data_IF_128641468849
#
_entry.id   IF_128641468849
#
_cell.length_a   1.000
_cell.length_b   1.000
_cell.length_c   1.000
_cell.angle_alpha   90.00
_cell.angle_beta   90.00
_cell.angle_gamma   90.00
#
_symmetry.space_group_name_H-M   'P 1'
#
loop_
_entity.id
_entity.type
_entity.pdbx_description
1 polymer ?
#
# COMPACT_ATOMS: atom_id res chain seq x y z
N UNK A 1 52.38 -31.74 12.99
CA UNK A 1 50.90 -31.33 12.92
C UNK A 1 50.93 -30.96 10.92
N UNK A 2 50.09 -31.57 10.64
CA UNK A 2 49.69 -30.89 9.32
C UNK A 2 48.82 -29.63 8.87
N UNK A 3 49.55 -28.74 8.53
CA UNK A 3 48.47 -27.20 8.71
C UNK A 3 47.48 -27.76 7.45
N UNK A 4 46.78 -27.20 7.76
CA UNK A 4 45.09 -27.64 6.68
C UNK A 4 45.04 -26.18 5.71
N UNK A 5 44.92 -26.82 4.48
CA UNK A 5 44.46 -25.40 3.55
C UNK A 5 43.80 -24.50 3.33
N UNK A 6 43.58 -23.39 2.87
CA UNK A 6 42.90 -22.16 3.21
C UNK A 6 41.33 -22.53 2.45
N UNK A 7 40.21 -22.55 3.67
CA UNK A 7 39.01 -22.83 3.11
C UNK A 7 38.70 -21.55 1.74
N UNK A 8 38.45 -21.87 0.63
CA UNK A 8 38.02 -21.39 -0.02
C UNK A 8 36.04 -21.09 0.20
N UNK A 9 36.24 -19.73 0.55
CA UNK A 9 35.07 -19.16 0.67
C UNK A 9 34.63 -19.04 -0.83
N UNK A 10 33.76 -20.28 -0.76
CA UNK A 10 32.64 -19.93 -2.30
C UNK A 10 31.80 -19.35 -1.24
N UNK A 11 31.19 -18.62 -2.32
CA UNK A 11 30.16 -17.76 -1.26
C UNK A 11 29.10 -18.76 -1.33
N UNK A 12 28.33 -19.11 -0.06
CA UNK A 12 27.21 -19.66 0.37
C UNK A 12 26.12 -18.78 -0.49
N UNK A 13 24.59 -19.43 -1.08
CA UNK A 13 23.79 -19.09 -1.99
C UNK A 13 23.08 -18.00 -0.68
N UNK A 14 23.72 -17.24 -0.45
CA UNK A 14 23.29 -16.24 1.08
C UNK A 14 22.44 -14.73 0.86
N UNK A 15 22.54 -14.60 -0.48
CA UNK A 15 22.28 -13.04 -0.75
C UNK A 15 20.89 -13.41 -2.21
N UNK A 16 19.90 -14.10 -2.07
CA UNK A 16 18.77 -13.75 -2.65
C UNK A 16 18.00 -12.59 -2.40
N UNK A 17 18.23 -11.67 -2.38
CA UNK A 17 17.45 -10.32 -2.61
C UNK A 17 15.91 -10.68 -3.33
N UNK A 18 15.13 -11.44 -2.44
CA UNK A 18 13.87 -11.72 -2.95
C UNK A 18 13.12 -10.35 -3.52
N UNK A 19 13.10 -9.94 -4.36
CA UNK A 19 12.49 -9.22 -4.70
C UNK A 19 11.17 -9.62 -4.95
N UNK A 20 9.78 -9.22 -4.40
CA UNK A 20 8.37 -9.76 -4.91
C UNK A 20 7.51 -9.02 -5.40
N UNK A 21 7.34 -8.86 -6.49
CA UNK A 21 6.08 -7.96 -7.20
C UNK A 21 5.04 -9.31 -7.13
N UNK A 22 3.54 -8.30 -6.87
CA UNK A 22 2.88 -9.31 -7.07
C UNK A 22 1.71 -8.28 -7.37
N UNK A 23 0.81 -8.39 -8.29
CA UNK A 23 -0.41 -7.70 -9.02
C UNK A 23 -1.79 -8.84 -9.14
N UNK A 24 -2.77 -7.82 -8.69
CA UNK A 24 -4.52 -8.45 -8.66
C UNK A 24 -5.47 -7.66 -9.66
N UNK A 25 -6.18 -8.38 -10.41
CA UNK A 25 -6.83 -7.85 -11.53
C UNK A 25 -8.48 -8.29 -11.05
N UNK A 26 -9.12 -8.06 -12.40
CA UNK A 26 -10.56 -8.41 -12.17
C UNK A 26 -10.86 -9.66 -13.13
N UNK A 27 -9.36 -10.52 -13.51
CA UNK A 27 -9.77 -11.43 -14.16
C UNK A 27 -9.28 -12.82 -12.98
N UNK A 28 -9.68 -12.24 -11.58
CA UNK A 28 -9.70 -13.34 -10.52
C UNK A 28 -8.42 -14.16 -10.42
N UNK A 29 -7.27 -13.03 -11.14
CA UNK A 29 -6.21 -13.78 -10.69
C UNK A 29 -5.31 -12.61 -9.63
N UNK A 30 -4.03 -13.38 -8.81
CA UNK A 30 -2.98 -12.68 -8.50
C UNK A 30 -1.91 -13.24 -9.22
N UNK A 31 -0.61 -12.52 -9.89
CA UNK A 31 0.14 -12.69 -10.57
C UNK A 31 1.67 -12.30 -9.82
N UNK A 32 2.14 -13.07 -9.12
CA UNK A 32 3.97 -13.13 -8.87
C UNK A 32 4.25 -13.16 -10.04
N UNK A 33 5.73 -11.83 -9.98
CA UNK A 33 6.29 -11.63 -11.41
C UNK A 33 7.89 -11.19 -10.59
N UNK A 34 8.61 -12.14 -11.50
CA UNK A 34 10.50 -11.47 -11.12
C UNK A 34 10.54 -10.19 -12.42
N UNK A 35 10.68 -9.37 -11.27
CA UNK A 35 10.71 -7.77 -10.90
C UNK A 35 11.95 -7.66 -12.26
N UNK A 36 13.11 -8.51 -12.39
CA UNK A 36 14.08 -8.37 -13.27
C UNK A 36 13.92 -8.91 -14.40
N UNK A 37 12.59 -9.43 -15.00
CA UNK A 37 12.73 -10.39 -16.25
C UNK A 37 11.22 -9.98 -16.48
N UNK A 38 10.32 -9.83 -16.23
CA UNK A 38 9.10 -9.86 -16.53
C UNK A 38 8.01 -10.64 -16.37
N UNK A 39 8.63 -11.90 -16.33
CA UNK A 39 8.24 -12.93 -16.67
C UNK A 39 7.03 -13.55 -15.24
N UNK A 40 5.44 -13.87 -15.40
CA UNK A 40 4.85 -14.48 -14.43
C UNK A 40 5.55 -15.35 -13.75
N UNK A 41 5.84 -15.59 -12.78
CA UNK A 41 6.38 -16.64 -11.62
C UNK A 41 5.34 -17.66 -11.42
N UNK A 42 4.20 -17.00 -10.53
CA UNK A 42 3.05 -18.20 -10.42
C UNK A 42 2.05 -17.31 -10.73
N UNK A 43 0.94 -17.60 -10.32
CA UNK A 43 -0.80 -17.21 -10.84
C UNK A 43 -1.42 -17.76 -9.45
N UNK A 44 -1.23 -17.24 -8.29
CA UNK A 44 -2.70 -17.35 -6.96
C UNK A 44 -3.78 -17.14 -7.76
N UNK A 45 -4.90 -18.49 -7.61
CA UNK A 45 -6.38 -18.05 -7.75
C UNK A 45 -6.84 -17.42 -6.99
N UNK A 46 -7.72 -16.24 -6.92
CA UNK A 46 -8.87 -15.31 -6.31
C UNK A 46 -10.18 -15.12 -6.47
N UNK A 47 -10.40 -16.44 -6.49
CA UNK A 47 -12.04 -16.66 -7.10
C UNK A 47 -12.62 -16.43 -6.19
N UNK A 48 -13.86 -15.84 -6.77
CA UNK A 48 -15.54 -15.24 -6.06
C UNK A 48 -15.07 -13.85 -5.67
N UNK A 49 -14.08 -13.07 -5.85
CA UNK A 49 -14.06 -11.85 -5.67
C UNK A 49 -13.37 -10.56 -6.26
N UNK A 50 -13.21 -9.85 -6.54
CA UNK A 50 -12.13 -8.61 -6.64
C UNK A 50 -11.31 -8.72 -5.74
N UNK A 51 -9.94 -7.72 -6.06
CA UNK A 51 -9.12 -7.67 -5.00
C UNK A 51 -9.04 -6.09 -5.06
N UNK A 52 -9.49 -5.54 -3.82
CA UNK A 52 -8.95 -4.12 -3.26
C UNK A 52 -7.83 -3.28 -2.85
N UNK A 53 -7.28 -4.29 -2.38
CA UNK A 53 -5.73 -3.94 -1.57
C UNK A 53 -4.82 -5.38 -1.40
N UNK A 54 -3.60 -5.22 -1.92
CA UNK A 54 -2.35 -6.12 -1.76
C UNK A 54 -1.67 -5.84 -0.90
N UNK A 55 -1.06 -6.51 0.06
CA UNK A 55 -0.13 -6.37 1.17
C UNK A 55 0.94 -7.49 1.22
N UNK A 56 2.19 -7.53 0.89
CA UNK A 56 2.90 -8.45 1.72
C UNK A 56 3.34 -8.19 3.39
N UNK A 57 3.48 -9.38 4.15
CA UNK A 57 3.56 -9.53 5.21
C UNK A 57 5.07 -9.28 5.43
N UNK A 58 5.39 -8.24 6.45
CA UNK A 58 6.59 -7.97 6.85
C UNK A 58 7.75 -9.15 7.22
N UNK A 59 7.74 -10.25 7.16
CA UNK A 59 8.35 -11.22 6.88
C UNK A 59 8.53 -12.00 5.64
N UNK A 60 8.04 -11.19 4.49
CA UNK A 60 7.85 -11.55 3.42
C UNK A 60 7.28 -13.27 2.91
N UNK A 61 7.01 -14.14 4.26
CA UNK A 61 6.56 -14.84 3.57
C UNK A 61 4.46 -15.13 3.46
N UNK A 62 3.73 -14.39 3.63
CA UNK A 62 2.43 -14.76 3.08
C UNK A 62 2.59 -13.55 2.24
N UNK A 63 1.45 -13.40 1.62
CA UNK A 63 0.66 -12.02 0.98
C UNK A 63 -0.64 -12.16 1.05
N UNK A 64 -1.35 -11.05 1.72
CA UNK A 64 -2.87 -10.49 2.02
C UNK A 64 -3.76 -9.81 0.90
N UNK A 65 -4.32 -10.57 0.50
CA UNK A 65 -5.55 -9.99 -0.53
C UNK A 65 -6.71 -9.66 -0.05
N UNK A 66 -7.03 -8.30 0.58
CA UNK A 66 -8.41 -7.81 0.99
C UNK A 66 -9.64 -7.98 -0.51
N UNK A 67 -10.81 -8.29 -0.24
CA UNK A 67 -11.66 -8.33 -1.55
C UNK A 67 -12.97 -8.14 -0.63
N UNK A 68 -14.10 -8.99 -1.24
CA UNK A 68 -15.61 -8.31 -0.64
C UNK A 68 -15.63 -9.36 0.43
N UNK A 69 -15.91 -9.26 1.67
CA UNK A 69 -16.25 -10.45 2.58
C UNK A 69 -15.03 -10.95 3.43
N UNK A 70 -13.99 -11.18 2.71
CA UNK A 70 -12.76 -11.42 3.06
C UNK A 70 -11.89 -11.12 2.65
N UNK A 71 -10.73 -11.56 3.76
CA UNK A 71 -9.20 -11.33 3.58
C UNK A 71 -8.30 -12.59 3.37
N UNK A 72 -7.77 -12.60 2.08
CA UNK A 72 -7.32 -13.99 1.64
C UNK A 72 -5.72 -14.35 1.96
N UNK A 73 -5.13 -14.97 2.73
CA UNK A 73 -3.95 -15.00 2.88
C UNK A 73 -3.11 -16.35 1.94
N UNK A 74 -2.09 -15.87 1.51
CA UNK A 74 -1.04 -16.88 0.15
C UNK A 74 -0.10 -17.02 0.72
N UNK A 75 0.60 -18.39 0.83
CA UNK A 75 1.48 -18.50 1.16
C UNK A 75 3.06 -18.43 -0.55
N UNK A 76 3.71 -17.35 -0.12
CA UNK A 76 4.81 -16.77 -0.83
C UNK A 76 5.93 -17.90 -1.01
N UNK A 77 5.83 -19.06 -0.45
CA UNK A 77 6.77 -20.18 -0.24
C UNK A 77 6.20 -21.48 -0.90
N UNK A 78 5.38 -21.76 -0.45
CA UNK A 78 4.55 -22.75 -0.76
C UNK A 78 4.32 -22.77 -2.82
N UNK A 79 4.38 -23.85 -3.54
CA UNK A 79 3.69 -24.13 -4.51
C UNK A 79 2.16 -23.67 -4.85
N UNK A 80 1.64 -23.79 -3.65
CA UNK A 80 0.03 -23.92 -3.73
C UNK A 80 -0.23 -22.41 -4.55
N UNK A 81 -1.77 -22.56 -5.27
CA UNK A 81 -2.47 -21.44 -6.02
C UNK A 81 -2.90 -21.03 -4.94
N UNK A 82 -3.61 -21.27 -4.05
CA UNK A 82 -4.96 -21.14 -3.35
C UNK A 82 -4.40 -20.48 -1.89
N UNK A 83 -5.57 -20.15 -1.56
CA UNK A 83 -4.94 -18.97 0.01
C UNK A 83 -4.78 -20.12 0.91
N UNK A 84 -4.49 -20.18 2.21
CA UNK A 84 -3.98 -20.89 3.28
C UNK A 84 -4.70 -20.28 4.12
N UNK A 85 -5.19 -19.28 4.50
CA UNK A 85 -6.18 -18.48 5.66
C UNK A 85 -7.10 -17.80 4.97
N UNK A 86 -8.26 -18.02 5.59
CA UNK A 86 -9.31 -17.27 5.38
C UNK A 86 -9.89 -16.46 6.58
N UNK A 87 -9.88 -15.06 6.60
CA UNK A 87 -10.66 -13.86 7.11
C UNK A 87 -11.79 -13.60 7.09
N UNK A 88 -13.14 -13.93 7.96
CA UNK A 88 -14.39 -13.98 7.11
C UNK A 88 -14.76 -12.92 8.43
N UNK A 89 -16.38 -13.17 8.10
CA UNK A 89 -17.38 -12.34 9.15
C UNK A 89 -17.16 -10.48 9.17
N UNK A 90 -16.27 -10.25 8.16
CA UNK A 90 -17.25 -8.98 7.31
C UNK A 90 -17.97 -8.57 6.26
N UNK A 91 -18.76 -7.61 6.48
CA UNK A 91 -19.98 -7.60 5.44
C UNK A 91 -19.79 -6.74 4.89
N UNK A 92 -19.29 -5.97 3.85
CA UNK A 92 -18.87 -5.78 3.01
C UNK A 92 -17.37 -5.37 2.11
N UNK A 93 -17.03 -4.71 1.41
CA UNK A 93 -15.84 -4.82 0.44
C UNK A 93 -14.38 -4.19 2.03
N UNK A 94 -13.63 -4.75 1.95
CA UNK A 94 -12.18 -4.04 2.56
C UNK A 94 -11.33 -3.15 1.73
N UNK A 95 -11.21 -2.37 1.89
CA UNK A 95 -10.46 -1.52 0.86
C UNK A 95 -9.06 -1.08 0.80
N UNK A 96 -8.55 -0.88 2.33
CA UNK A 96 -7.62 -0.72 2.89
C UNK A 96 -7.13 -2.18 3.68
N UNK A 97 -5.64 -2.84 3.41
CA UNK A 97 -5.17 -3.27 4.53
C UNK A 97 -3.81 -3.21 4.80
N UNK A 98 -3.62 -3.61 5.94
CA UNK A 98 -2.16 -3.09 6.23
C UNK A 98 -1.41 -3.94 7.33
N UNK A 99 0.01 -3.96 7.48
CA UNK A 99 0.28 -4.92 8.65
C UNK A 99 1.18 -3.69 9.61
N UNK A 100 1.25 -4.46 11.10
CA UNK A 100 2.06 -3.49 11.94
C UNK A 100 3.53 -4.05 11.49
N UNK A 101 4.49 -3.27 11.83
CA UNK A 101 6.14 -3.56 11.18
C UNK A 101 6.91 -4.94 11.68
N UNK A 102 6.15 -5.30 13.02
CA UNK A 102 6.37 -6.45 13.77
C UNK A 102 5.98 -8.00 13.26
N UNK A 103 4.77 -7.64 12.27
CA UNK A 103 3.99 -8.92 11.49
C UNK A 103 3.14 -9.17 13.05
N UNK A 104 2.90 -8.81 13.98
CA UNK A 104 2.21 -9.45 15.53
C UNK A 104 0.41 -9.23 14.90
N UNK A 105 -0.06 -7.78 14.31
CA UNK A 105 -1.16 -7.42 13.92
C UNK A 105 -1.70 -7.10 12.49
N UNK A 106 -2.66 -7.04 12.06
CA UNK A 106 -3.12 -6.43 10.75
C UNK A 106 -4.01 -5.36 10.89
N UNK A 107 -4.16 -4.71 10.40
CA UNK A 107 -5.08 -3.13 10.00
C UNK A 107 -6.00 -3.31 8.84
N UNK A 108 -6.70 -2.93 8.97
CA UNK A 108 -7.67 -2.92 7.34
C UNK A 108 -9.22 -1.91 7.59
N UNK A 109 -9.48 -1.30 6.42
CA UNK A 109 -10.24 -0.15 6.44
C UNK A 109 -11.47 -1.43 5.63
N UNK A 110 -13.09 -0.67 5.69
CA UNK A 110 -13.78 -1.26 5.19
C UNK A 110 -15.31 -0.40 4.71
N UNK A 111 -15.86 -0.66 3.66
CA UNK A 111 -17.02 -0.22 3.27
C UNK A 111 -18.10 -0.66 3.99
N UNK A 112 -17.95 -1.05 5.21
CA UNK A 112 -18.74 -1.14 5.99
C UNK A 112 -18.66 -0.12 7.02
N UNK A 113 -18.05 0.97 7.36
CA UNK A 113 -18.05 1.98 8.28
C UNK A 113 -16.89 1.56 9.27
N UNK A 114 -15.71 0.41 8.89
CA UNK A 114 -14.98 0.10 10.45
C UNK A 114 -13.61 0.16 9.65
N UNK A 115 -12.86 0.88 10.81
CA UNK A 115 -11.61 0.03 11.01
C UNK A 115 -11.12 -0.73 11.87
N UNK A 116 -10.36 -2.07 11.01
CA UNK A 116 -10.33 -3.00 12.67
C UNK A 116 -8.74 -3.60 12.75
N UNK A 117 -8.52 -4.10 13.73
CA UNK A 117 -7.50 -4.79 14.04
C UNK A 117 -7.48 -6.23 14.54
N UNK A 118 -6.71 -6.90 13.79
CA UNK A 118 -6.75 -8.44 13.81
C UNK A 118 -5.58 -9.19 14.60
N UNK A 119 -5.56 -9.79 15.47
CA UNK A 119 -4.22 -10.34 15.90
C UNK A 119 -3.47 -11.78 15.36
N UNK A 120 -3.09 -11.58 14.53
CA UNK A 120 -2.43 -12.69 13.30
C UNK A 120 -2.13 -13.56 14.83
N UNK A 121 -1.86 -13.75 15.63
CA UNK A 121 -0.78 -14.74 16.56
C UNK A 121 -2.07 -15.67 17.06
N UNK A 122 -3.21 -15.17 17.01
CA UNK A 122 -4.73 -15.95 17.61
C UNK A 122 -5.53 -16.96 16.55
N UNK A 123 -5.26 -18.28 16.75
CA UNK A 123 -5.67 -19.30 15.85
C UNK A 123 -7.32 -18.93 15.50
N UNK A 124 -7.77 -18.19 16.94
CA UNK A 124 -9.33 -17.58 15.91
C UNK A 124 -9.18 -17.05 15.21
N UNK A 125 -8.64 -15.80 14.65
CA UNK A 125 -8.79 -15.20 13.64
C UNK A 125 -9.49 -13.78 13.93
N UNK A 126 -9.24 -13.54 15.81
CA UNK A 126 -10.13 -12.62 15.95
C UNK A 126 -9.99 -10.96 15.73
N UNK A 127 -10.88 -10.25 15.94
CA UNK A 127 -10.77 -8.94 15.72
C UNK A 127 -10.48 -8.47 17.47
N UNK A 128 -9.38 -7.38 17.41
CA UNK A 128 -8.76 -7.23 18.57
C UNK A 128 -9.79 -5.74 18.90
N UNK A 129 -9.35 -5.13 17.98
CA UNK A 129 -10.17 -3.81 18.47
C UNK A 129 -10.83 -2.96 17.14
N UNK A 130 -12.02 -2.14 16.88
CA UNK A 130 -12.80 -1.70 16.20
C UNK A 130 -12.84 -0.08 16.23
N UNK A 131 -12.36 0.71 15.47
CA UNK A 131 -12.90 1.85 15.23
C UNK A 131 -14.17 2.28 14.58
N UNK A 132 -15.14 2.82 14.62
CA UNK A 132 -15.95 2.58 13.61
C UNK A 132 -16.98 4.07 13.42
N UNK A 133 -17.07 4.49 11.87
CA UNK A 133 -17.50 5.68 11.66
C UNK A 133 -18.94 5.37 11.07
N UNK A 134 -19.48 6.43 10.48
CA UNK A 134 -20.76 6.74 10.28
C UNK A 134 -20.90 6.38 8.61
N UNK A 135 -19.97 6.64 7.77
CA UNK A 135 -19.34 6.47 6.12
C UNK A 135 -18.61 5.48 6.00
N UNK A 136 -18.66 5.39 4.82
CA UNK A 136 -17.27 3.95 4.01
C UNK A 136 -16.19 4.49 4.50
N UNK A 137 -15.02 3.47 5.12
CA UNK A 137 -13.84 3.31 4.94
C UNK A 137 -13.07 3.70 3.40
N UNK A 138 -12.50 4.33 3.03
CA UNK A 138 -11.90 4.42 1.80
C UNK A 138 -10.44 4.03 2.12
N UNK A 139 -9.83 4.14 2.77
CA UNK A 139 -8.25 4.49 3.58
C UNK A 139 -8.04 4.04 4.59
N UNK A 140 -6.58 3.74 4.74
CA UNK A 140 -6.45 3.52 6.46
C UNK A 140 -4.91 3.56 6.55
N UNK A 141 -3.91 4.17 7.23
CA UNK A 141 -2.94 4.29 6.95
C UNK A 141 -2.04 4.14 8.66
N UNK A 142 -1.05 3.32 9.05
CA UNK A 142 -0.31 3.66 10.23
C UNK A 142 0.59 4.32 10.05
N UNK A 143 0.87 5.26 11.25
CA UNK A 143 1.67 5.82 11.53
C UNK A 143 3.17 5.44 12.16
N UNK A 144 4.42 5.61 11.74
CA UNK A 144 5.38 4.86 11.99
C UNK A 144 6.06 4.34 13.26
N UNK A 145 5.50 5.03 14.23
CA UNK A 145 5.81 4.92 15.69
C UNK A 145 4.11 4.02 16.39
N UNK A 146 4.01 3.24 15.10
CA UNK A 146 3.05 2.19 15.27
C UNK A 146 1.76 2.29 16.65
N UNK A 147 1.37 3.58 17.05
CA UNK A 147 0.30 3.63 17.56
C UNK A 147 -0.81 4.69 17.51
N UNK A 148 -0.49 5.14 16.00
CA UNK A 148 -1.56 6.07 15.62
C UNK A 148 -1.93 5.67 14.30
N UNK A 149 -3.24 5.86 13.70
CA UNK A 149 -3.56 5.44 12.78
C UNK A 149 -4.89 6.19 11.91
N UNK A 150 -4.65 6.62 10.91
CA UNK A 150 -5.48 7.61 9.96
C UNK A 150 -6.25 6.75 9.25
N UNK A 151 -7.75 7.44 9.26
CA UNK A 151 -8.67 6.63 8.59
C UNK A 151 -9.30 7.55 7.69
N UNK A 152 -9.49 7.21 6.47
CA UNK A 152 -10.09 8.40 5.25
C UNK A 152 -11.40 7.76 4.83
N UNK A 153 -12.41 8.46 5.09
CA UNK A 153 -13.78 8.17 4.70
C UNK A 153 -14.68 9.18 3.08
N UNK A 154 -15.78 7.92 2.96
CA UNK A 154 -16.64 9.17 2.15
C UNK A 154 -17.45 10.13 2.04
N UNK A 155 -17.31 10.28 3.21
CA UNK A 155 -17.35 11.76 3.82
C UNK A 155 -15.90 12.77 3.48
N UNK A 156 -15.12 12.53 3.35
CA UNK A 156 -14.03 13.52 3.68
C UNK A 156 -13.50 14.08 4.73
N UNK A 157 -13.71 13.12 6.05
CA UNK A 157 -13.22 13.20 6.58
C UNK A 157 -11.88 11.98 7.11
N UNK A 158 -10.99 12.84 7.83
CA UNK A 158 -9.42 11.78 7.96
C UNK A 158 -9.92 12.42 9.89
N UNK A 159 -10.03 10.62 10.34
CA UNK A 159 -9.77 10.57 11.65
C UNK A 159 -8.49 9.85 11.80
N UNK A 160 -8.03 10.36 13.51
CA UNK A 160 -6.80 9.78 13.80
C UNK A 160 -7.19 8.93 15.34
N UNK A 161 -6.87 7.56 14.41
CA UNK A 161 -6.71 6.94 15.92
C UNK A 161 -5.91 6.22 16.37
N UNK A 162 -5.68 6.60 17.73
CA UNK A 162 -4.79 6.16 18.53
C UNK A 162 -4.83 4.33 18.87
N UNK A 163 -4.46 3.33 18.56
CA UNK A 163 -3.94 1.92 18.37
C UNK A 163 -4.54 1.43 20.11
N UNK A 164 -4.12 2.40 20.98
CA UNK A 164 -3.67 1.75 22.31
C UNK A 164 -5.15 2.63 23.10
N UNK A 165 -5.47 3.93 22.74
CA UNK A 165 -6.51 4.45 23.68
C UNK A 165 -8.22 3.27 23.46
N UNK A 166 -8.34 3.39 24.85
CA UNK A 166 -10.22 2.90 24.49
C UNK A 166 -11.20 3.93 24.06
N UNK A 167 -10.81 5.31 24.33
CA UNK A 167 -11.29 6.28 23.51
C UNK A 167 -11.36 6.75 22.46
N UNK A 168 -12.78 6.26 21.54
CA UNK A 168 -12.75 6.35 19.98
C UNK A 168 -12.59 8.24 19.55
N UNK A 169 -12.50 9.07 21.15
CA UNK A 169 -13.18 10.47 20.82
C UNK A 169 -11.80 10.85 20.28
N UNK A 170 -12.05 11.40 18.87
CA UNK A 170 -11.24 12.13 17.75
C UNK A 170 -11.53 13.14 17.62
N UNK A 171 -10.80 13.98 17.46
CA UNK A 171 -11.25 15.77 16.84
C UNK A 171 -10.75 15.87 15.09
N UNK A 172 -12.09 15.04 14.18
CA UNK A 172 -11.94 15.16 12.99
C UNK A 172 -11.71 16.09 11.85
N UNK A 173 -10.83 15.81 11.04
CA UNK A 173 -9.95 16.62 10.45
C UNK A 173 -10.71 16.70 9.18
N UNK A 174 -11.56 17.78 8.14
CA UNK A 174 -12.13 17.89 7.44
C UNK A 174 -11.21 18.56 5.99
N UNK A 175 -10.58 18.21 5.05
CA UNK A 175 -9.92 19.24 4.35
C UNK A 175 -10.60 20.16 3.35
N UNK A 176 -11.67 18.82 2.57
CA UNK A 176 -12.46 19.59 1.62
C UNK A 176 -13.53 18.87 1.60
N UNK A 177 -15.17 19.84 2.73
CA UNK A 177 -16.47 19.25 2.84
C UNK A 177 -17.15 18.79 1.67
N UNK A 178 -16.52 19.06 -0.04
CA UNK A 178 -17.42 18.61 -0.92
C UNK A 178 -16.63 17.10 -1.61
N UNK A 179 -15.93 17.04 -1.37
CA UNK A 179 -14.86 15.48 -1.61
C UNK A 179 -14.29 14.46 -1.05
N UNK A 180 -14.41 13.31 -1.03
CA UNK A 180 -14.22 11.91 -0.64
C UNK A 180 -12.68 11.61 -0.48
N UNK A 181 -12.28 11.56 0.74
CA UNK A 181 -10.44 11.25 0.45
C UNK A 181 -10.51 9.79 0.19
N UNK A 182 -9.91 9.56 -1.06
CA UNK A 182 -9.40 8.26 -1.69
C UNK A 182 -8.23 7.13 -0.98
N UNK A 183 -7.26 8.00 -0.87
CA UNK A 183 -6.53 7.57 0.05
C UNK A 183 -5.29 8.31 1.02
N UNK A 184 -4.76 7.83 2.03
CA UNK A 184 -3.81 8.61 2.62
C UNK A 184 -2.39 7.84 2.55
N UNK A 185 -1.27 8.26 2.70
CA UNK A 185 0.03 7.75 3.51
C UNK A 185 0.37 8.75 3.94
N UNK A 186 1.21 8.41 5.21
CA UNK A 186 2.04 9.32 5.85
C UNK A 186 3.93 8.74 5.57
N UNK A 187 4.58 9.74 5.83
CA UNK A 187 6.16 9.28 4.87
C UNK A 187 6.60 8.60 6.35
N UNK A 188 7.72 7.87 5.59
CA UNK A 188 8.24 6.70 6.42
C UNK A 188 8.77 7.31 8.13
N UNK A 189 9.54 8.41 7.75
CA UNK A 189 9.91 9.76 8.80
C UNK A 189 8.81 10.14 9.70
N UNK A 190 7.81 9.80 9.69
CA UNK A 190 6.23 10.03 10.20
C UNK A 190 6.63 11.67 10.20
N UNK A 191 7.04 12.28 9.21
CA UNK A 191 6.89 14.04 9.44
C UNK A 191 5.29 14.43 8.53
N UNK A 192 4.81 13.70 7.73
CA UNK A 192 3.95 14.55 6.60
C UNK A 192 3.27 13.22 6.61
N UNK A 193 1.75 13.85 6.48
CA UNK A 193 0.74 12.81 6.45
C UNK A 193 0.21 13.77 4.43
N UNK A 194 -0.23 13.30 3.51
CA UNK A 194 -0.50 13.00 2.07
C UNK A 194 -1.82 12.70 2.07
N UNK A 195 -3.05 13.08 1.60
CA UNK A 195 -4.41 12.52 1.30
C UNK A 195 -4.76 13.11 -0.29
N UNK A 196 -5.01 12.13 -0.67
CA UNK A 196 -5.60 12.17 -2.40
C UNK A 196 -7.16 12.05 -1.93
N UNK A 197 -7.82 13.38 -3.40
CA UNK A 197 -9.24 13.18 -2.94
C UNK A 197 -9.94 12.78 -4.04
N UNK A 198 -11.45 12.41 -4.36
CA UNK A 198 -12.16 11.91 -5.67
C UNK A 198 -12.04 12.95 -6.54
N UNK A 199 -11.62 14.59 -6.24
CA UNK A 199 -11.56 15.53 -7.06
C UNK A 199 -9.90 15.87 -8.07
N UNK A 200 -9.16 14.53 -7.34
CA UNK A 200 -7.39 14.82 -7.90
C UNK A 200 -6.77 15.96 -7.33
N UNK A 201 -7.69 16.68 -5.89
CA UNK A 201 -6.46 17.27 -4.99
C UNK A 201 -5.81 16.28 -3.68
N UNK A 202 -4.89 16.99 -4.06
CA UNK A 202 -3.39 16.24 -3.03
C UNK A 202 -3.51 17.22 -1.50
N UNK A 203 -4.15 16.79 -0.36
CA UNK A 203 -3.42 17.82 0.65
C UNK A 203 -2.50 17.27 1.60
N UNK A 204 -1.60 18.04 2.24
CA UNK A 204 -0.43 17.85 2.97
C UNK A 204 -0.46 18.17 4.01
N UNK A 205 0.04 17.73 5.06
CA UNK A 205 0.14 18.29 6.75
C UNK A 205 1.40 17.66 6.72
N UNK A 206 2.00 18.79 7.92
CA UNK A 206 3.51 18.84 8.80
C UNK A 206 2.54 17.64 9.75
N UNK A 207 3.38 16.32 10.38
CA UNK A 207 2.73 15.73 11.69
C UNK A 207 4.21 15.99 12.59
N UNK A 208 3.67 16.50 13.72
CA UNK A 208 4.46 16.47 14.89
C UNK A 208 3.92 16.22 16.56
N UNK A 209 4.49 15.55 17.49
CA UNK A 209 4.05 14.71 18.10
C UNK A 209 4.59 13.13 18.26
N UNK A 210 3.41 12.45 18.48
CA UNK A 210 3.52 10.76 18.26
C UNK A 210 4.10 10.58 19.24
N UNK A 211 4.84 10.86 20.22
CA UNK A 211 4.61 10.18 21.76
C UNK A 211 3.55 10.24 22.60
N UNK A 212 3.81 9.15 23.81
CA UNK A 212 2.60 8.92 24.99
C UNK A 212 2.51 10.43 25.50
N UNK A 213 2.87 11.58 25.97
CA UNK A 213 3.14 12.72 26.59
C UNK A 213 2.66 13.88 25.49
N UNK A 214 2.94 13.62 23.62
CA UNK A 214 2.49 14.67 23.09
C UNK A 214 1.62 14.11 21.80
N UNK A 215 0.35 14.15 21.54
CA UNK A 215 -0.40 13.74 20.70
C UNK A 215 0.34 13.90 19.44
N UNK A 216 -0.32 13.55 17.97
CA UNK A 216 0.01 13.93 17.34
C UNK A 216 -0.98 14.79 16.47
N UNK A 217 -0.10 16.10 15.93
CA UNK A 217 -0.74 17.41 15.80
C UNK A 217 -0.95 17.31 14.58
N UNK A 218 -1.70 17.81 13.69
CA UNK A 218 -1.60 17.69 11.97
C UNK A 218 -1.36 19.51 11.49
N UNK A 219 -0.57 20.05 11.04
CA UNK A 219 -0.34 21.34 10.57
C UNK A 219 -0.40 21.35 8.85
N UNK A 220 -1.52 22.02 8.45
CA UNK A 220 -1.89 21.99 7.07
C UNK A 220 -0.65 22.56 6.15
N UNK A 221 0.19 22.07 5.36
CA UNK A 221 0.95 23.07 4.73
C UNK A 221 1.06 23.25 3.09
N UNK A 222 -0.15 22.36 2.57
CA UNK A 222 -0.67 22.89 0.88
C UNK A 222 -1.29 21.84 0.47
N UNK A 223 -1.97 22.61 -0.25
CA UNK A 223 -3.18 22.03 -1.45
C UNK A 223 -2.57 22.09 -2.76
N UNK A 224 -2.60 20.55 -3.23
CA UNK A 224 -2.20 20.42 -4.62
C UNK A 224 -3.06 19.97 -5.80
N UNK A 225 -3.64 20.65 -6.52
CA UNK A 225 -4.50 20.38 -7.91
C UNK A 225 -3.59 19.53 -8.75
N UNK A 226 -3.22 17.82 -8.22
CA UNK A 226 -2.10 17.10 -8.95
C UNK A 226 -3.12 16.71 -9.95
N UNK A 227 -4.36 16.17 -10.02
CA UNK A 227 -5.06 15.71 -10.93
C UNK A 227 -6.14 16.62 -11.68
N UNK A 228 -6.29 16.16 -13.02
CA UNK A 228 -7.66 16.64 -13.56
C UNK A 228 -8.81 15.70 -12.96
N UNK A 229 -8.62 14.78 -13.22
CA UNK A 229 -9.81 13.89 -12.44
C UNK A 229 -9.64 13.20 -11.26
N UNK A 230 -10.50 11.95 -11.05
CA UNK A 230 -10.57 11.03 -10.23
C UNK A 230 -9.05 10.79 -9.93
N UNK A 231 -8.69 11.23 -8.56
CA UNK A 231 -7.15 11.15 -7.52
C UNK A 231 -7.58 9.13 -6.77
N UNK A 232 -6.70 8.42 -7.22
CA UNK A 232 -6.90 6.90 -6.72
C UNK A 232 -5.88 6.54 -5.25
N UNK A 233 -4.15 6.77 -5.48
CA UNK A 233 -3.39 6.90 -4.47
C UNK A 233 -2.11 7.89 -4.00
N UNK A 234 -2.08 7.70 -3.34
CA UNK A 234 -0.64 8.92 -2.89
C UNK A 234 0.38 7.58 -1.87
N UNK A 235 1.22 7.62 -2.09
CA UNK A 235 2.26 7.06 -1.45
C UNK A 235 3.38 7.97 -1.39
N UNK A 236 4.38 8.17 -0.46
CA UNK A 236 5.74 8.19 0.15
C UNK A 236 6.84 7.59 -0.46
N UNK A 237 8.28 7.96 -1.07
CA UNK A 237 9.01 6.82 -1.22
C UNK A 237 9.79 6.65 0.28
N UNK A 238 10.76 5.26 0.34
CA UNK A 238 10.62 5.16 1.56
C UNK A 238 12.13 5.82 2.42
N UNK A 239 12.59 6.97 0.92
CA UNK A 239 13.85 7.63 1.73
C UNK A 239 13.28 8.49 2.12
N UNK A 240 11.66 8.86 2.12
CA UNK A 240 11.18 10.23 2.16
C UNK A 240 11.46 11.28 1.60
N UNK A 241 12.13 11.39 -0.02
CA UNK A 241 12.17 12.53 -0.99
C UNK A 241 11.07 12.65 -1.54
N UNK A 242 10.40 11.80 -1.80
CA UNK A 242 9.55 12.02 -3.19
C UNK A 242 7.81 11.43 -2.80
N UNK A 243 7.33 11.85 -3.38
CA UNK A 243 5.24 11.48 -3.56
C UNK A 243 5.22 10.99 -4.75
N UNK A 244 4.32 10.16 -4.63
CA UNK A 244 3.81 9.67 -6.22
C UNK A 244 2.34 9.98 -5.60
N UNK A 245 1.44 10.15 -6.89
CA UNK A 245 0.14 10.30 -6.62
C UNK A 245 -0.43 10.15 -8.17
N UNK A 246 -1.81 8.70 -8.51
CA UNK A 246 -2.55 8.20 -9.28
C UNK A 246 -3.72 8.52 -9.47
N UNK A 247 -4.13 8.53 -10.83
CA UNK A 247 -5.47 9.04 -10.97
C UNK A 247 -6.00 8.36 -12.49
N UNK A 248 -7.21 8.49 -12.88
CA UNK A 248 -7.83 8.35 -13.74
C UNK A 248 -7.67 9.02 -14.95
N UNK A 249 -6.89 10.42 -14.58
CA UNK A 249 -6.79 11.05 -15.94
C UNK A 249 -4.85 10.48 -16.80
N UNK A 250 -5.08 9.20 -16.47
CA UNK A 250 -3.79 8.12 -16.91
C UNK A 250 -2.51 8.52 -16.52
N UNK A 251 -2.15 9.52 -15.61
CA UNK A 251 -0.68 9.87 -15.18
C UNK A 251 -0.58 9.02 -13.46
N UNK A 252 0.60 8.69 -13.34
CA UNK A 252 1.32 8.82 -12.03
C UNK A 252 2.04 10.18 -12.15
N UNK A 253 2.02 11.26 -11.38
CA UNK A 253 2.27 12.27 -11.11
C UNK A 253 3.70 12.03 -9.65
N UNK A 254 4.82 12.31 -9.58
CA UNK A 254 5.99 12.34 -8.72
C UNK A 254 5.78 13.98 -8.40
N UNK A 255 6.09 13.66 -6.80
CA UNK A 255 5.99 14.91 -6.41
C UNK A 255 7.58 15.12 -5.65
N UNK A 256 8.26 15.89 -4.89
CA UNK A 256 9.57 16.39 -4.16
C UNK A 256 8.74 16.60 -3.26
N UNK A 257 9.34 16.03 -1.95
CA UNK A 257 8.86 16.31 -0.73
C UNK A 257 9.38 17.16 0.01
N UNK A 258 10.54 17.86 -0.54
CA UNK A 258 11.14 19.02 0.21
C UNK A 258 10.19 20.40 -0.15
N UNK A 259 9.35 20.60 -1.29
CA UNK A 259 8.90 22.11 -1.51
C UNK A 259 7.14 21.28 -2.06
N UNK A 260 7.03 20.08 -2.60
CA UNK A 260 6.12 19.55 -2.81
C UNK A 260 6.01 19.94 -4.20
N UNK A 261 6.80 20.30 -5.11
CA UNK A 261 7.04 20.84 -6.55
C UNK A 261 7.02 19.63 -7.62
N UNK A 262 6.17 19.66 -8.75
CA UNK A 262 6.25 18.57 -9.17
C UNK A 262 7.40 18.22 -9.88
N UNK A 263 7.99 17.18 -9.89
CA UNK A 263 9.37 16.28 -11.02
C UNK A 263 8.83 15.85 -12.04
N UNK A 264 7.93 15.31 -11.95
CA UNK A 264 7.85 14.90 -13.71
C UNK A 264 6.24 13.84 -13.70
N UNK A 265 5.62 13.45 -14.72
CA UNK A 265 4.35 12.89 -14.72
C UNK A 265 4.71 11.51 -15.51
N UNK A 266 4.36 10.49 -14.95
CA UNK A 266 4.98 9.05 -15.56
C UNK A 266 3.76 8.56 -16.46
N UNK A 267 3.92 8.15 -17.81
CA UNK A 267 2.24 8.45 -18.48
C UNK A 267 2.98 7.73 -19.78
N UNK A 268 2.41 6.24 -20.45
CA UNK A 268 2.30 5.83 -21.87
C UNK A 268 1.51 5.84 -22.64
N UNK A 269 1.94 5.44 -23.44
CA UNK A 269 0.63 5.32 -24.68
C UNK A 269 -0.73 4.52 -24.36
N UNK A 270 -1.70 4.30 -24.52
CA UNK A 270 -2.56 3.89 -24.46
C UNK A 270 -3.22 3.63 -22.49
N UNK A 271 -2.30 3.88 -21.87
CA UNK A 271 -2.43 4.00 -20.38
C UNK A 271 -3.90 4.53 -19.97
N UNK A 272 -4.62 3.65 -19.10
CA UNK A 272 -5.86 4.06 -18.17
C UNK A 272 -5.56 4.42 -17.31
N UNK A 273 -6.47 4.20 -16.46
CA UNK A 273 -6.39 4.74 -14.53
C UNK A 273 -5.37 4.19 -13.95
N UNK A 274 -5.23 4.86 -13.40
CA UNK A 274 -3.72 3.89 -12.58
C UNK A 274 -3.86 4.07 -11.21
N UNK A 275 -4.49 2.76 -11.08
CA UNK A 275 -5.13 2.41 -9.67
C UNK A 275 -4.05 2.12 -8.50
N UNK A 276 -2.73 1.91 -8.75
CA UNK A 276 -2.18 1.66 -7.69
C UNK A 276 -0.57 2.12 -7.91
N UNK A 277 0.42 1.95 -7.10
CA UNK A 277 1.63 2.54 -7.31
C UNK A 277 2.35 2.32 -6.32
N UNK A 278 3.74 1.45 -6.45
CA UNK A 278 4.47 1.72 -4.96
C UNK A 278 6.04 1.92 -5.76
N UNK A 279 6.64 2.35 -4.69
CA UNK A 279 8.17 2.65 -5.15
C UNK A 279 9.25 1.19 -4.63
N UNK A 280 10.45 1.58 -5.39
CA UNK A 280 11.34 0.47 -5.01
C UNK A 280 12.27 0.81 -3.74
N UNK A 281 12.87 0.08 -3.19
CA UNK A 281 12.98 0.63 -1.74
C UNK A 281 14.63 1.47 -1.58
N UNK A 282 15.09 1.99 -2.84
CA UNK A 282 16.11 2.48 -3.56
C UNK A 282 15.61 3.97 -4.04
N UNK A 283 14.01 3.81 -3.67
CA UNK A 283 13.55 5.42 -3.87
C UNK A 283 13.66 5.68 -5.37
N UNK A 284 14.51 4.58 -6.54
CA UNK A 284 14.78 5.29 -7.88
C UNK A 284 13.66 4.78 -9.04
N UNK A 285 13.05 3.44 -8.11
CA UNK A 285 11.99 3.28 -9.82
C UNK A 285 10.86 3.32 -9.06
N UNK A 286 9.51 3.60 -9.71
CA UNK A 286 8.26 3.14 -9.06
C UNK A 286 7.37 2.15 -10.52
N UNK A 287 6.86 1.19 -9.48
CA UNK A 287 5.75 -0.13 -10.35
C UNK A 287 4.19 0.65 -10.02
N UNK A 288 3.76 1.10 -11.01
CA UNK A 288 2.05 1.19 -11.43
C UNK A 288 1.57 0.17 -12.23
N UNK A 289 0.24 -0.19 -11.65
CA UNK A 289 -0.60 -0.62 -11.93
C UNK A 289 -2.09 -0.21 -12.67
N UNK A 290 -2.16 -0.15 -13.68
CA UNK A 290 -2.95 0.27 -14.85
C UNK A 290 -4.52 -0.84 -15.19
N UNK A 291 -5.32 0.02 -15.53
CA UNK A 291 -6.70 -0.51 -16.09
C UNK A 291 -6.51 -1.31 -17.49
N UNK A 292 -5.28 -0.67 -18.41
CA UNK A 292 -5.03 -1.76 -19.35
C UNK A 292 -4.42 -2.86 -19.34
N UNK A 293 -5.17 -3.20 -18.26
CA UNK A 293 -3.90 -5.14 -17.85
C UNK A 293 -2.31 -4.97 -17.86
N UNK A 294 -1.85 -4.19 -17.77
CA UNK A 294 -0.27 -4.14 -17.70
C UNK A 294 0.44 -3.00 -16.24
N UNK A 295 1.15 -4.04 -15.78
CA UNK A 295 2.15 -3.06 -14.58
C UNK A 295 3.09 -2.63 -15.62
N UNK A 296 3.61 -1.69 -14.97
CA UNK A 296 4.90 -0.95 -15.54
C UNK A 296 5.72 -0.71 -14.71
N UNK A 297 7.26 -0.83 -14.68
CA UNK A 297 8.19 -0.39 -13.58
C UNK A 297 8.79 0.54 -14.50
N UNK A 298 8.82 2.26 -13.61
CA UNK A 298 9.57 3.27 -14.11
C UNK A 298 10.66 3.84 -13.58
N UNK A 299 11.53 4.29 -14.33
CA UNK A 299 13.11 4.82 -13.95
C UNK A 299 12.30 6.60 -13.47
N UNK A 300 12.27 6.80 -12.57
CA UNK A 300 12.02 8.04 -12.08
C UNK A 300 13.24 9.26 -12.50
N UNK A 301 14.24 9.07 -12.71
CA UNK A 301 15.44 10.08 -13.21
C UNK A 301 15.40 10.15 -14.56
N UNK A 302 14.74 9.15 -15.68
CA UNK A 302 14.47 8.89 -16.94
C UNK A 302 12.95 9.38 -17.11
N UNK A 303 12.29 9.10 -16.72
CA UNK A 303 10.71 8.88 -16.53
C UNK A 303 9.87 8.32 -17.58
N UNK A 304 11.20 7.27 -17.66
CA UNK A 304 10.70 5.72 -18.93
C UNK A 304 10.38 4.93 -18.65
N UNK A 305 9.57 4.05 -18.99
CA UNK A 305 9.23 2.91 -18.75
C UNK A 305 10.46 1.86 -19.21
N UNK A 306 10.84 1.06 -17.84
CA UNK A 306 11.71 0.15 -17.76
C UNK A 306 11.97 -1.22 -18.15
N UNK A 307 10.16 -1.83 -18.29
CA UNK A 307 9.79 -2.86 -18.04
C UNK A 307 8.15 -3.34 -18.05
N UNK A 308 7.66 -3.73 -18.69
CA UNK A 308 6.03 -4.17 -18.31
C UNK A 308 5.92 -5.84 -18.24
N UNK A 309 4.65 -5.47 -17.23
CA UNK A 309 4.22 -7.26 -16.91
C UNK A 309 2.81 -7.25 -17.46
N UNK A 310 3.07 -7.42 -18.90
CA UNK A 310 1.81 -8.11 -19.12
C UNK A 310 1.13 -9.91 -18.96
N UNK A 311 0.17 -10.02 -18.78
CA UNK A 311 -0.53 -11.20 -18.80
C UNK A 311 -1.63 -11.25 -17.98
N UNK A 312 -2.42 -10.44 -17.33
CA UNK A 312 -3.62 -10.52 -16.85
C UNK A 312 -4.50 -9.85 -17.86
N UNK A 313 -5.83 -10.43 -18.20
CA UNK A 313 -6.79 -10.69 -18.68
C UNK A 313 -7.76 -9.22 -19.08
N UNK A 314 -7.27 -8.65 -17.92
CA UNK A 314 -8.23 -7.30 -16.96
C UNK A 314 -7.48 -6.39 -16.38
N UNK A 315 -8.05 -5.31 -16.35
CA UNK A 315 -7.88 -4.23 -15.50
C UNK A 315 -6.99 -4.59 -13.87
N UNK A 316 -5.69 -4.20 -13.85
CA UNK A 316 -4.88 -4.22 -12.54
C UNK A 316 -5.67 -3.66 -11.57
N UNK A 317 -6.01 -4.07 -10.10
CA UNK A 317 -6.47 -3.30 -9.23
C UNK A 317 -5.74 -3.06 -7.78
N UNK A 318 -5.04 -4.04 -7.99
CA UNK A 318 -3.68 -3.64 -6.63
C UNK A 318 -2.41 -4.05 -6.46
N UNK A 319 -2.00 -3.46 -6.08
CA UNK A 319 -0.33 -3.62 -6.39
C UNK A 319 0.72 -4.47 -4.86
N UNK A 320 1.35 -5.43 -4.46
CA UNK A 320 2.13 -5.20 -3.83
C UNK A 320 3.96 -5.48 -4.56
N UNK A 321 4.91 -4.95 -3.63
CA UNK A 321 5.94 -5.14 -3.74
C UNK A 321 7.24 -4.47 -3.07
N UNK A 322 8.17 -5.64 -2.97
CA UNK A 322 9.00 -5.49 -1.43
C UNK A 322 10.11 -5.99 -2.15
N UNK A 323 11.21 -5.36 -1.71
CA UNK A 323 13.06 -5.25 -2.21
C UNK A 323 13.74 -5.50 -0.98
N UNK A 324 13.36 -5.62 0.19
CA UNK A 324 14.16 -5.08 1.46
C UNK A 324 15.25 -6.62 1.57
N UNK A 325 16.32 -6.07 1.98
CA UNK A 325 16.75 -7.20 2.47
C UNK A 325 16.43 -7.96 3.86
N UNK A 326 16.20 -9.33 3.66
CA UNK A 326 15.72 -9.76 5.30
C UNK A 326 16.93 -9.76 5.57
N UNK A 327 17.41 -8.95 6.87
CA UNK A 327 18.42 -9.03 7.95
C UNK A 327 18.38 -10.13 8.75
#
# INVERSE_FOLDING_TARGET
MPVSPPKNFTASEEDRQKVILATSSYDHDIKLWQAHTGLCERTLQHSESQVNALEITPDCQLLAAAGHQHIRMYDLNSSTSDHIINYDGISKNVTALGFQENGKWMYTGGEDGTAKIWDLRSKNLHISKIFKVDTPVNCVCLHPNQVDMFVGDQAGVIHIWDVNSTNNENDPLVPDVNASIQHLAVDAKGMFLAAITNKGKVYIWRLKGGTEENPITLTPIRSLAAHAKYGLKVKFSPDSSLMATTSADTKCTIWRTKDFSKVIDLTDQNQRWVWDVTFSSDSKFVVTGSSDSTARLWSISSGKVVREYSGHRKAISALAFRDTPLY
#
